data_IF_043205036195
#
_entry.id   IF_043205036195
#
_cell.length_a   1.000
_cell.length_b   1.000
_cell.length_c   1.000
_cell.angle_alpha   90.00
_cell.angle_beta   90.00
_cell.angle_gamma   90.00
#
_symmetry.space_group_name_H-M   'P 1'
#
loop_
_entity.id
_entity.type
_entity.pdbx_description
1 polymer ?
#
# COMPACT_ATOMS: atom_id res chain seq x y z
N UNK A 1 4.16 -29.10 -20.02
CA UNK A 1 3.24 -30.80 -19.65
C UNK A 1 3.90 -31.43 -19.65
N UNK A 2 4.41 -32.26 -21.04
CA UNK A 2 5.13 -33.88 -21.46
C UNK A 2 6.14 -33.82 -19.72
N UNK A 3 6.92 -32.82 -19.32
CA UNK A 3 7.87 -32.64 -18.38
C UNK A 3 7.44 -32.67 -17.24
N UNK A 4 6.26 -32.25 -16.67
CA UNK A 4 5.29 -32.27 -15.37
C UNK A 4 4.79 -33.54 -15.32
N UNK A 5 4.27 -34.23 -16.74
CA UNK A 5 3.58 -35.73 -16.48
C UNK A 5 4.09 -36.54 -16.19
N UNK A 6 5.88 -36.43 -17.00
CA UNK A 6 6.54 -37.37 -16.08
C UNK A 6 7.32 -37.61 -14.80
N UNK A 7 7.62 -36.00 -14.49
CA UNK A 7 8.03 -36.17 -12.99
C UNK A 7 6.77 -36.68 -11.92
N UNK A 8 5.73 -36.55 -12.30
CA UNK A 8 4.71 -36.76 -11.58
C UNK A 8 4.35 -38.69 -11.60
N UNK A 9 5.42 -39.35 -12.43
CA UNK A 9 5.40 -40.36 -12.42
C UNK A 9 4.40 -41.15 -13.72
N UNK A 10 3.70 -40.15 -14.71
CA UNK A 10 3.47 -40.62 -15.60
C UNK A 10 1.96 -40.26 -15.92
N UNK A 11 0.89 -40.72 -17.27
CA UNK A 11 -0.01 -39.24 -17.46
C UNK A 11 -1.07 -40.42 -16.79
N UNK A 12 -1.05 -41.39 -15.83
CA UNK A 12 -1.76 -42.25 -14.85
C UNK A 12 -1.49 -41.53 -13.69
N UNK A 13 -0.69 -41.45 -13.07
CA UNK A 13 -0.31 -40.85 -11.50
C UNK A 13 -0.86 -39.25 -11.89
N UNK A 14 -0.58 -38.51 -13.15
CA UNK A 14 -1.02 -37.24 -13.17
C UNK A 14 -2.65 -36.94 -13.17
N UNK A 15 -3.33 -37.97 -14.04
CA UNK A 15 -4.77 -37.81 -14.43
C UNK A 15 -5.16 -37.84 -12.69
N UNK A 16 -4.72 -39.00 -11.36
CA UNK A 16 -5.16 -39.21 -10.53
C UNK A 16 -4.75 -38.23 -9.33
N UNK A 17 -3.81 -37.14 -9.69
CA UNK A 17 -4.21 -36.30 -8.99
C UNK A 17 -5.23 -35.36 -8.47
N UNK A 18 -5.42 -34.73 -7.79
CA UNK A 18 -6.51 -33.91 -7.64
C UNK A 18 -5.95 -32.57 -8.47
N UNK A 19 -7.18 -31.85 -8.87
CA UNK A 19 -7.31 -30.57 -10.03
C UNK A 19 -6.06 -29.61 -9.12
N UNK A 20 -5.97 -29.23 -7.81
CA UNK A 20 -5.30 -28.53 -6.81
C UNK A 20 -4.09 -28.74 -7.05
N UNK A 21 -3.55 -29.88 -6.95
CA UNK A 21 -2.25 -30.30 -6.98
C UNK A 21 -2.09 -30.35 -8.70
N UNK A 22 -2.65 -30.45 -9.20
CA UNK A 22 -2.30 -30.72 -10.90
C UNK A 22 -1.74 -28.99 -10.46
N UNK A 23 -2.61 -27.96 -10.57
CA UNK A 23 -2.51 -26.16 -10.69
C UNK A 23 -0.87 -26.05 -9.58
N UNK A 24 -0.81 -26.54 -8.63
CA UNK A 24 0.37 -26.52 -7.54
C UNK A 24 1.81 -26.46 -8.29
N UNK A 25 1.83 -28.22 -9.13
CA UNK A 25 2.69 -28.81 -9.66
C UNK A 25 3.11 -27.74 -10.80
N UNK A 26 2.20 -27.48 -11.60
CA UNK A 26 1.95 -26.59 -12.91
C UNK A 26 2.53 -25.47 -12.67
N UNK A 27 2.21 -24.67 -11.54
CA UNK A 27 2.79 -23.55 -10.86
C UNK A 27 4.34 -23.51 -10.72
N UNK A 28 4.45 -24.59 -9.80
CA UNK A 28 6.26 -25.10 -9.69
C UNK A 28 6.98 -24.92 -10.84
N UNK A 29 6.36 -25.71 -12.14
CA UNK A 29 7.35 -25.73 -13.27
C UNK A 29 7.37 -24.12 -13.94
N UNK A 30 6.37 -23.19 -13.93
CA UNK A 30 5.87 -21.82 -14.14
C UNK A 30 7.07 -21.38 -13.74
N UNK A 31 7.08 -21.30 -12.43
CA UNK A 31 8.24 -20.78 -11.47
C UNK A 31 9.67 -20.95 -12.05
N UNK A 32 10.25 -21.95 -12.79
CA UNK A 32 11.56 -22.57 -12.81
C UNK A 32 11.42 -22.02 -14.43
N UNK A 33 10.59 -21.85 -15.40
CA UNK A 33 10.80 -21.92 -16.79
C UNK A 33 10.79 -19.80 -16.63
N UNK A 34 10.28 -18.98 -15.64
CA UNK A 34 9.89 -18.22 -15.71
C UNK A 34 11.54 -17.47 -14.56
N UNK A 35 11.94 -18.24 -13.71
CA UNK A 35 13.40 -17.99 -13.32
C UNK A 35 14.53 -18.26 -14.21
N UNK A 36 14.22 -19.14 -15.20
CA UNK A 36 15.41 -19.56 -16.29
C UNK A 36 15.54 -18.23 -17.50
N UNK A 37 14.06 -17.48 -17.76
CA UNK A 37 13.92 -16.42 -18.87
C UNK A 37 14.31 -15.41 -18.35
N UNK A 38 14.32 -15.41 -17.18
CA UNK A 38 14.12 -14.13 -16.47
C UNK A 38 16.02 -13.76 -16.27
N UNK A 39 17.13 -15.43 -16.05
CA UNK A 39 17.93 -14.99 -16.26
C UNK A 39 19.03 -14.73 -17.09
N UNK A 40 18.13 -15.62 -18.00
CA UNK A 40 18.78 -15.31 -19.66
C UNK A 40 18.79 -13.71 -20.00
N UNK A 41 17.53 -13.26 -19.66
CA UNK A 41 16.98 -12.02 -20.32
C UNK A 41 18.18 -11.33 -19.45
N UNK A 42 17.91 -11.54 -17.87
CA UNK A 42 18.81 -10.33 -17.02
C UNK A 42 20.48 -10.08 -17.34
N UNK A 43 20.81 -11.31 -18.11
CA UNK A 43 22.19 -11.65 -18.25
C UNK A 43 23.00 -11.10 -20.03
N UNK A 44 22.43 -10.86 -20.57
CA UNK A 44 21.81 -10.08 -21.88
C UNK A 44 21.84 -8.22 -21.73
N UNK A 45 21.58 -7.60 -20.40
CA UNK A 45 21.59 -6.28 -20.28
C UNK A 45 22.79 -6.01 -19.86
N UNK A 46 22.88 -4.58 -19.95
CA UNK A 46 24.47 -4.40 -19.40
C UNK A 46 25.10 -4.41 -18.25
N UNK A 47 25.83 -3.77 -17.63
CA UNK A 47 25.88 -3.97 -16.09
C UNK A 47 25.59 -2.95 -15.71
N UNK A 48 25.43 -1.67 -16.02
CA UNK A 48 24.55 -0.37 -15.46
C UNK A 48 23.27 -1.07 -15.30
N UNK A 49 21.84 -1.44 -15.85
CA UNK A 49 21.11 -2.43 -16.03
C UNK A 49 20.97 -3.24 -15.41
N UNK A 50 21.57 -4.85 -14.91
CA UNK A 50 22.20 -5.56 -14.16
C UNK A 50 22.07 -4.77 -12.76
N UNK A 51 23.28 -3.66 -12.37
CA UNK A 51 23.00 -3.56 -10.92
C UNK A 51 22.11 -2.58 -10.83
N UNK A 52 21.64 -2.07 -11.01
CA UNK A 52 19.97 -1.14 -10.76
C UNK A 52 18.60 -2.35 -10.56
N UNK A 53 18.77 -3.98 -11.24
CA UNK A 53 17.91 -4.75 -11.19
C UNK A 53 17.89 -5.42 -9.68
N UNK A 54 19.49 -5.97 -9.52
CA UNK A 54 19.82 -6.28 -8.51
C UNK A 54 19.84 -5.56 -7.08
N UNK A 55 20.10 -4.29 -7.86
CA UNK A 55 20.00 -2.97 -6.32
C UNK A 55 18.64 -2.71 -5.27
N UNK A 56 18.85 -3.80 -4.66
CA UNK A 56 17.86 -3.46 -3.14
C UNK A 56 18.08 -2.69 -1.89
N UNK A 57 17.56 -1.30 -1.83
CA UNK A 57 17.95 -0.35 -0.70
C UNK A 57 16.68 -0.05 0.06
N UNK A 58 17.06 -0.64 1.61
CA UNK A 58 16.07 -0.83 2.56
C UNK A 58 15.97 0.48 3.60
N UNK A 59 15.55 1.68 3.31
CA UNK A 59 15.94 2.54 3.80
C UNK A 59 14.87 2.92 5.44
N UNK A 60 14.39 1.60 5.43
CA UNK A 60 13.44 1.79 7.16
C UNK A 60 12.29 2.10 6.85
N UNK A 61 11.48 2.81 7.85
CA UNK A 61 10.34 3.22 7.96
C UNK A 61 10.73 4.35 8.62
N UNK A 62 10.41 5.97 7.92
CA UNK A 62 11.03 7.75 8.42
C UNK A 62 10.36 7.36 9.63
N UNK A 63 9.26 7.64 9.64
CA UNK A 63 8.45 7.75 11.35
C UNK A 63 8.76 6.76 12.17
N UNK A 64 9.57 5.34 12.12
CA UNK A 64 9.92 4.72 13.23
C UNK A 64 11.32 5.38 13.64
N UNK A 65 12.24 5.84 12.45
CA UNK A 65 13.82 6.56 13.04
C UNK A 65 13.26 8.04 14.38
N UNK A 66 11.98 8.57 13.72
CA UNK A 66 12.25 9.58 14.81
C UNK A 66 11.49 8.97 16.00
N UNK A 67 10.74 8.03 16.41
CA UNK A 67 10.10 6.88 17.08
C UNK A 67 11.11 6.44 18.18
N UNK A 68 12.28 5.86 17.40
CA UNK A 68 13.20 5.49 17.80
C UNK A 68 14.15 6.65 18.69
N UNK A 69 14.15 7.69 17.92
CA UNK A 69 14.89 8.79 18.57
C UNK A 69 14.40 9.67 19.56
N UNK A 70 13.44 9.55 19.69
CA UNK A 70 12.46 9.97 20.78
C UNK A 70 13.01 9.16 22.32
N UNK A 71 12.77 7.61 22.06
CA UNK A 71 13.24 7.05 22.82
C UNK A 71 14.34 7.64 23.60
N UNK A 72 15.73 7.54 22.29
CA UNK A 72 16.86 8.32 23.23
C UNK A 72 16.68 9.56 24.19
N UNK A 73 16.14 10.50 23.31
CA UNK A 73 15.82 11.68 24.36
C UNK A 73 15.35 11.31 25.84
N UNK A 74 14.60 10.24 26.05
CA UNK A 74 13.68 10.01 27.27
C UNK A 74 14.61 9.19 27.89
N UNK A 75 15.90 8.53 27.28
CA UNK A 75 17.04 8.00 28.36
C UNK A 75 17.65 9.06 28.64
N UNK A 76 18.11 9.81 28.18
CA UNK A 76 19.11 10.88 28.30
C UNK A 76 18.58 11.89 29.69
N UNK A 77 16.91 12.45 29.23
CA UNK A 77 16.40 12.95 30.32
C UNK A 77 16.23 12.01 31.72
N UNK A 78 16.25 10.55 31.51
CA UNK A 78 16.32 9.75 32.81
C UNK A 78 17.81 9.88 33.14
N UNK A 79 18.64 9.53 32.52
CA UNK A 79 20.18 10.00 32.65
C UNK A 79 20.21 11.24 34.15
N UNK A 80 19.58 12.48 32.98
CA UNK A 80 20.13 13.69 33.66
C UNK A 80 19.73 13.97 35.16
N UNK A 81 18.29 13.02 35.49
CA UNK A 81 17.46 12.90 36.84
C UNK A 81 18.83 12.26 37.69
N UNK A 82 19.60 11.29 37.28
CA UNK A 82 20.26 10.35 38.36
C UNK A 82 21.84 11.08 38.39
N UNK A 83 21.94 11.22 37.30
CA UNK A 83 23.58 12.61 37.35
C UNK A 83 23.50 13.34 38.06
N UNK A 84 22.63 14.49 38.58
CA UNK A 84 22.35 15.16 39.05
C UNK A 84 21.78 15.29 40.45
N UNK A 85 21.43 14.21 41.15
CA UNK A 85 21.17 13.40 42.27
C UNK A 85 19.82 14.55 42.59
N UNK A 86 18.79 14.04 41.75
CA UNK A 86 17.37 14.73 41.84
C UNK A 86 16.08 13.84 41.56
N UNK A 87 15.52 13.83 42.44
CA UNK A 87 14.20 13.04 42.31
C UNK A 87 13.55 12.74 41.23
N UNK A 88 13.56 11.86 40.15
CA UNK A 88 12.96 12.38 38.88
C UNK A 88 11.48 11.85 38.96
N UNK A 89 10.75 12.25 37.70
CA UNK A 89 9.44 11.77 37.33
C UNK A 89 8.85 10.51 38.08
N UNK A 90 7.21 10.73 38.51
CA UNK A 90 6.56 9.78 39.40
C UNK A 90 5.82 9.36 38.05
N UNK A 91 6.38 8.14 37.83
CA UNK A 91 5.61 6.68 36.88
C UNK A 91 3.88 7.01 36.53
N UNK A 92 3.72 7.28 35.41
CA UNK A 92 2.27 7.41 35.14
C UNK A 92 1.65 5.97 34.90
N UNK A 93 1.54 5.34 35.75
CA UNK A 93 0.94 3.81 35.38
C UNK A 93 -0.50 3.73 34.64
N UNK A 94 -0.58 2.63 33.70
CA UNK A 94 -1.64 1.83 32.45
C UNK A 94 -1.71 0.72 32.82
N UNK A 95 -3.47 -0.01 32.61
CA UNK A 95 -3.71 -0.64 33.05
C UNK A 95 -2.75 -2.03 32.75
N UNK A 96 -1.98 -2.27 31.43
CA UNK A 96 -1.04 -3.01 31.12
C UNK A 96 0.26 -3.23 32.14
N UNK A 97 0.64 -1.92 32.42
CA UNK A 97 1.79 -2.06 34.28
C UNK A 97 1.34 -2.52 35.13
N UNK A 98 0.08 -2.35 35.70
CA UNK A 98 -0.43 -2.74 36.70
C UNK A 98 -0.23 -4.05 36.94
N UNK A 99 0.30 -4.68 36.54
CA UNK A 99 0.55 -6.43 36.81
C UNK A 99 1.67 -6.61 37.54
N UNK A 100 2.35 -4.93 37.29
CA UNK A 100 3.61 -5.20 38.12
C UNK A 100 3.30 -4.22 39.92
N UNK A 101 2.31 -3.39 39.74
CA UNK A 101 2.25 -2.97 40.81
C UNK A 101 0.50 -3.58 41.42
N UNK A 102 0.35 -4.71 42.36
CA UNK A 102 -0.36 -5.26 42.52
C UNK A 102 -1.99 -4.58 43.15
N UNK A 103 -2.97 -4.86 42.93
CA UNK A 103 -4.12 -4.45 43.38
C UNK A 103 -4.97 -2.83 43.11
N UNK A 104 -6.35 -3.00 42.97
CA UNK A 104 -7.01 -2.25 42.93
C UNK A 104 -7.73 -1.56 41.81
N UNK A 105 -9.60 -1.65 41.94
CA UNK A 105 -10.12 -0.80 41.54
C UNK A 105 -11.03 -0.65 39.86
N UNK A 106 -11.94 -0.87 39.36
CA UNK A 106 -12.40 -0.26 38.21
C UNK A 106 -12.91 1.13 38.48
N UNK A 107 -12.70 1.72 37.51
CA UNK A 107 -12.86 3.22 37.20
C UNK A 107 -13.24 3.51 35.67
N UNK A 108 -15.04 3.54 35.20
CA UNK A 108 -14.87 3.56 33.50
C UNK A 108 -16.48 4.02 33.98
N UNK A 109 -17.23 4.93 34.49
CA UNK A 109 -18.52 5.93 33.96
C UNK A 109 -17.93 7.07 34.56
N UNK A 110 -18.53 8.44 34.07
CA UNK A 110 -18.16 9.88 34.26
C UNK A 110 -17.48 10.40 33.55
N UNK A 111 -17.10 9.80 31.97
CA UNK A 111 -16.28 10.71 31.16
C UNK A 111 -17.02 11.75 30.76
N UNK A 112 -18.49 11.81 30.61
CA UNK A 112 -19.28 12.98 30.00
C UNK A 112 -19.39 14.55 30.30
N UNK A 113 -18.83 14.46 31.78
CA UNK A 113 -19.13 15.65 32.37
C UNK A 113 -17.88 16.80 31.83
N UNK A 114 -16.73 16.00 31.61
CA UNK A 114 -15.33 16.70 31.06
C UNK A 114 -15.54 17.47 29.77
N UNK A 115 -16.46 16.49 28.79
CA UNK A 115 -16.50 16.74 27.45
C UNK A 115 -17.49 18.48 27.20
N UNK A 116 -18.10 18.71 28.24
CA UNK A 116 -19.70 19.37 28.36
C UNK A 116 -18.82 20.90 28.42
N UNK A 117 -17.49 21.14 29.04
CA UNK A 117 -16.39 21.95 29.56
C UNK A 117 -15.54 22.25 28.56
N UNK A 118 -15.01 20.92 27.52
CA UNK A 118 -14.27 21.03 26.76
C UNK A 118 -14.80 21.05 25.43
N UNK A 119 -16.33 21.47 24.89
CA UNK A 119 -16.69 22.01 23.76
C UNK A 119 -15.65 21.10 22.49
N UNK A 120 -15.88 20.03 22.46
CA UNK A 120 -15.37 19.44 21.26
C UNK A 120 -13.96 19.13 21.59
N UNK A 121 -13.05 18.95 22.23
CA UNK A 121 -12.12 18.17 22.90
C UNK A 121 -13.01 16.45 22.46
N UNK A 122 -13.02 15.45 21.78
CA UNK A 122 -13.15 14.54 21.48
C UNK A 122 -12.00 13.88 22.11
N UNK A 123 -12.27 12.89 23.01
CA UNK A 123 -11.13 11.57 23.24
C UNK A 123 -10.05 12.01 23.47
N UNK A 124 -9.64 11.60 24.92
CA UNK A 124 -8.13 11.69 25.28
C UNK A 124 -7.04 11.00 24.27
N UNK A 125 -6.04 11.54 23.99
CA UNK A 125 -5.01 10.89 23.06
C UNK A 125 -4.46 9.50 23.50
N UNK A 126 -5.01 8.04 22.74
CA UNK A 126 -5.05 7.04 22.62
C UNK A 126 -3.24 6.53 22.94
N UNK A 127 -2.91 6.67 24.01
CA UNK A 127 -1.21 6.09 24.63
C UNK A 127 -1.30 4.17 23.98
N UNK A 128 -1.64 3.88 23.23
CA UNK A 128 -0.85 2.79 22.58
C UNK A 128 0.74 2.21 21.60
N UNK A 129 1.15 1.76 22.20
CA UNK A 129 2.72 1.17 21.84
C UNK A 129 2.86 1.48 20.28
N UNK A 130 1.93 0.98 20.12
CA UNK A 130 1.88 0.82 18.60
C UNK A 130 1.20 2.23 17.38
N UNK A 131 0.90 3.02 17.82
CA UNK A 131 1.01 4.52 17.02
C UNK A 131 1.54 5.36 17.67
N UNK A 132 2.35 6.08 16.47
CA UNK A 132 3.42 6.85 16.85
C UNK A 132 2.37 8.23 17.13
N UNK A 133 4.17 8.70 17.93
CA UNK A 133 3.56 10.38 18.60
C UNK A 133 2.70 10.70 19.39
N UNK A 134 1.70 9.09 19.80
CA UNK A 134 0.67 8.89 20.85
C UNK A 134 1.05 9.65 22.39
N UNK A 135 2.50 9.39 22.89
CA UNK A 135 3.12 10.16 23.91
C UNK A 135 2.93 11.47 24.28
N UNK A 136 3.90 11.75 22.79
CA UNK A 136 3.94 13.85 22.78
C UNK A 136 2.48 14.62 22.80
N UNK A 137 1.66 13.46 22.07
CA UNK A 137 0.06 14.27 21.98
C UNK A 137 -0.90 14.25 23.27
N UNK A 138 -0.51 12.98 24.11
CA UNK A 138 -0.83 13.23 25.45
C UNK A 138 -0.15 14.26 26.14
N UNK A 139 1.07 14.21 26.34
CA UNK A 139 1.68 15.39 27.03
C UNK A 139 1.47 16.50 26.44
N UNK A 140 1.42 16.82 25.53
CA UNK A 140 0.16 17.92 24.66
C UNK A 140 -0.79 18.70 25.25
N UNK A 141 -1.38 17.35 25.37
CA UNK A 141 -3.07 17.36 26.17
C UNK A 141 -3.06 17.94 27.43
N UNK A 142 -2.55 17.22 28.05
CA UNK A 142 -2.21 17.02 29.75
C UNK A 142 -1.85 18.18 29.84
N UNK A 143 -0.68 19.26 29.11
CA UNK A 143 0.03 20.00 29.56
C UNK A 143 -1.06 21.44 29.47
N UNK A 144 -1.63 21.35 28.22
CA UNK A 144 -2.35 22.40 27.90
C UNK A 144 -3.95 22.74 29.08
N UNK A 145 -4.47 21.36 29.32
CA UNK A 145 -5.47 21.25 29.76
C UNK A 145 -5.31 20.76 31.68
N UNK A 146 -4.00 21.16 32.42
CA UNK A 146 -3.40 20.67 33.61
C UNK A 146 -4.27 21.12 34.18
N UNK A 147 -4.55 22.33 34.28
CA UNK A 147 -5.58 22.84 35.72
C UNK A 147 -6.94 21.78 35.41
N UNK A 148 -7.61 21.71 34.15
CA UNK A 148 -8.66 20.99 34.35
C UNK A 148 -8.71 19.68 34.52
N UNK A 149 -8.00 18.88 34.57
CA UNK A 149 -7.75 17.61 34.69
C UNK A 149 -7.40 17.74 36.01
N UNK A 150 -6.60 18.74 37.25
CA UNK A 150 -6.70 18.39 38.27
C UNK A 150 -7.87 18.44 38.86
N UNK A 151 -8.94 19.75 38.28
CA UNK A 151 -10.20 19.99 38.66
C UNK A 151 -11.02 18.80 38.45
N UNK A 152 -11.11 18.49 37.86
CA UNK A 152 -11.71 16.71 37.13
C UNK A 152 -11.31 15.46 38.26
N UNK A 153 -10.39 15.86 38.22
CA UNK A 153 -9.62 14.71 39.67
C UNK A 153 -10.23 14.49 41.15
N UNK A 154 -9.99 16.33 41.15
CA UNK A 154 -11.17 16.75 42.70
C UNK A 154 -12.38 16.56 42.70
N UNK A 155 -13.25 16.93 41.51
CA UNK A 155 -14.78 16.52 41.47
C UNK A 155 -14.74 15.10 41.51
N UNK A 156 -14.11 13.89 41.16
CA UNK A 156 -14.12 12.41 40.98
C UNK A 156 -13.70 12.35 41.75
N UNK A 157 -13.17 12.74 43.18
CA UNK A 157 -12.66 12.23 44.86
C UNK A 157 -14.27 12.90 45.17
N UNK A 158 -14.54 13.98 45.11
CA UNK A 158 -15.15 14.14 46.40
C UNK A 158 -17.31 13.61 45.47
N UNK A 159 -17.32 13.47 44.62
CA UNK A 159 -18.42 12.70 44.69
C UNK A 159 -18.14 11.10 45.14
N UNK A 160 -17.61 10.69 45.63
CA UNK A 160 -17.23 8.92 46.03
C UNK A 160 -17.80 9.39 47.38
N UNK A 161 -18.39 8.23 47.91
CA UNK A 161 -18.45 7.92 49.08
C UNK A 161 -17.96 8.01 50.70
N UNK A 162 -16.80 7.39 50.11
CA UNK A 162 -15.52 7.36 50.96
C UNK A 162 -14.75 8.94 50.98
N UNK A 163 -14.90 9.59 49.89
CA UNK A 163 -13.87 10.82 49.42
C UNK A 163 -12.54 10.86 49.49
N UNK A 164 -12.11 9.73 49.06
CA UNK A 164 -11.02 9.21 48.55
C UNK A 164 -10.29 8.58 47.53
N UNK A 165 -8.91 9.15 46.98
CA UNK A 165 -8.50 8.39 45.89
C UNK A 165 -8.10 6.88 46.14
N UNK A 166 -8.72 6.16 44.90
CA UNK A 166 -7.92 5.34 44.13
C UNK A 166 -6.73 5.07 44.33
N UNK A 167 -5.38 4.29 44.32
CA UNK A 167 -4.07 4.26 44.58
C UNK A 167 -3.85 4.97 42.73
N UNK A 168 -5.07 4.66 41.97
CA UNK A 168 -4.41 4.93 40.66
C UNK A 168 -4.54 6.62 40.19
N UNK A 169 -5.58 6.96 41.24
CA UNK A 169 -6.24 8.53 41.02
C UNK A 169 -5.18 9.20 41.80
N UNK A 170 -4.45 8.76 42.83
CA UNK A 170 -3.65 9.25 43.84
C UNK A 170 -1.84 9.07 43.02
N UNK A 171 -2.10 8.33 42.39
CA UNK A 171 -0.64 8.38 41.22
C UNK A 171 -0.66 8.58 40.44
N UNK A 172 -1.67 9.43 39.81
CA UNK A 172 -2.23 10.46 38.55
C UNK A 172 -2.25 11.71 38.95
N UNK A 173 -2.96 12.20 40.07
CA UNK A 173 -2.83 13.55 41.14
C UNK A 173 -1.61 14.05 41.31
N UNK A 174 -0.66 12.97 42.00
CA UNK A 174 0.65 13.02 41.99
C UNK A 174 1.51 13.35 40.86
N UNK A 175 1.42 12.14 39.86
CA UNK A 175 1.97 12.93 38.88
C UNK A 175 1.79 13.97 38.23
N UNK A 176 0.48 14.74 37.98
CA UNK A 176 0.12 15.97 37.32
C UNK A 176 0.37 16.73 38.54
N UNK A 177 0.51 16.96 39.42
CA UNK A 177 1.59 18.15 40.51
C UNK A 177 2.94 17.74 40.57
N UNK A 178 3.78 16.84 40.38
CA UNK A 178 5.10 16.60 40.17
C UNK A 178 5.43 17.27 39.57
N UNK A 179 6.61 18.60 39.81
CA UNK A 179 7.52 19.28 39.05
C UNK A 179 8.56 18.36 37.72
N UNK A 180 9.25 17.32 38.25
CA UNK A 180 9.47 16.83 37.66
C UNK A 180 8.95 15.97 36.25
N UNK A 181 7.84 15.66 36.79
CA UNK A 181 6.81 14.84 35.56
C UNK A 181 6.69 15.51 34.90
N UNK A 182 5.91 17.41 35.09
CA UNK A 182 5.58 18.06 34.38
C UNK A 182 6.34 18.44 33.76
N UNK A 183 7.74 18.90 34.09
CA UNK A 183 9.09 18.86 33.08
C UNK A 183 9.28 18.07 32.14
N UNK A 184 9.05 16.71 32.22
CA UNK A 184 9.50 15.42 31.16
C UNK A 184 8.52 15.89 30.32
N UNK A 185 7.58 15.72 30.68
CA UNK A 185 6.26 15.80 29.57
C UNK A 185 6.33 17.15 28.57
N UNK A 186 6.68 18.69 28.97
CA UNK A 186 6.94 19.63 28.46
C UNK A 186 8.28 18.90 27.47
N UNK A 187 9.42 18.92 28.33
CA UNK A 187 10.70 18.31 27.50
C UNK A 187 10.08 17.69 26.06
N UNK A 188 9.50 16.61 26.22
CA UNK A 188 8.84 15.65 25.07
C UNK A 188 7.97 16.28 24.32
N UNK A 189 7.15 17.37 24.83
CA UNK A 189 6.45 18.06 23.79
C UNK A 189 7.07 19.04 22.64
N UNK A 190 8.15 19.88 23.77
CA UNK A 190 8.89 20.70 22.83
C UNK A 190 9.60 19.75 21.61
N UNK A 191 10.15 18.77 22.03
CA UNK A 191 10.86 17.73 21.18
C UNK A 191 9.87 17.62 20.04
N UNK A 192 8.72 17.21 20.47
CA UNK A 192 7.67 17.27 19.40
C UNK A 192 6.98 17.70 18.04
N UNK A 193 6.63 19.17 19.25
CA UNK A 193 6.59 20.36 18.17
C UNK A 193 7.67 21.08 17.40
N UNK A 194 8.90 20.74 17.70
CA UNK A 194 10.28 21.21 17.13
C UNK A 194 10.89 20.22 15.81
N UNK A 195 10.62 18.43 16.04
CA UNK A 195 11.19 17.52 15.46
C UNK A 195 10.17 17.05 15.00
N UNK A 196 9.40 16.07 15.48
CA UNK A 196 8.76 15.17 15.12
C UNK A 196 7.47 15.52 14.06
N UNK A 197 6.79 16.50 14.58
CA UNK A 197 5.26 16.73 13.82
C UNK A 197 5.88 17.44 12.97
N UNK A 198 6.79 18.70 12.31
CA UNK A 198 7.44 18.74 10.86
C UNK A 198 7.96 17.77 10.23
N UNK A 199 8.79 16.89 11.10
CA UNK A 199 9.10 15.84 10.24
C UNK A 199 8.18 14.82 9.87
N UNK A 200 7.09 14.57 10.32
CA UNK A 200 5.83 13.64 9.72
C UNK A 200 5.11 13.96 8.69
N UNK A 201 4.83 15.52 8.99
CA UNK A 201 4.34 16.51 8.11
C UNK A 201 5.26 16.64 6.76
N UNK A 202 6.30 16.91 6.87
CA UNK A 202 7.53 16.64 5.48
C UNK A 202 6.97 15.48 4.51
N UNK A 203 7.48 13.76 5.46
CA UNK A 203 7.22 13.05 4.90
C UNK A 203 5.92 12.66 4.25
N UNK A 204 4.71 13.22 4.87
CA UNK A 204 3.50 12.57 4.45
C UNK A 204 3.01 13.77 3.33
N UNK A 205 3.62 14.63 3.42
CA UNK A 205 2.84 16.20 2.35
C UNK A 205 3.07 15.71 1.08
N UNK A 206 4.00 14.72 0.70
CA UNK A 206 4.58 14.65 -1.04
C UNK A 206 4.32 13.04 -0.81
N UNK A 207 3.51 12.23 -1.40
CA UNK A 207 3.16 10.46 -1.91
C UNK A 207 3.89 9.94 -3.00
N UNK A 208 4.61 11.25 -3.83
CA UNK A 208 5.63 11.14 -4.34
C UNK A 208 6.87 10.90 -3.90
N UNK A 209 7.33 11.32 -2.44
CA UNK A 209 8.26 11.53 -1.98
C UNK A 209 9.29 10.41 -2.12
N UNK A 210 10.61 10.61 -3.06
CA UNK A 210 11.51 9.43 -2.77
C UNK A 210 12.29 8.92 -1.45
N UNK A 211 12.04 7.76 -0.52
CA UNK A 211 12.74 8.10 0.82
C UNK A 211 14.15 8.11 0.95
N UNK A 212 14.89 7.82 -0.87
CA UNK A 212 16.11 8.20 -1.00
C UNK A 212 16.49 9.60 -0.62
N UNK A 213 16.14 10.30 -1.42
CA UNK A 213 16.50 12.02 -1.11
C UNK A 213 15.61 12.67 0.49
N UNK A 214 15.78 11.28 1.14
CA UNK A 214 15.75 11.74 2.68
C UNK A 214 17.35 12.46 3.25
N UNK A 215 18.06 12.44 2.82
CA UNK A 215 19.39 12.66 3.58
C UNK A 215 19.65 13.93 3.63
N UNK A 216 18.99 15.26 2.67
CA UNK A 216 19.32 16.28 3.08
C UNK A 216 18.29 16.93 4.37
N UNK A 217 17.30 16.57 4.20
CA UNK A 217 16.35 16.76 5.24
C UNK A 217 16.93 16.35 6.80
N UNK A 218 17.29 14.94 6.57
CA UNK A 218 17.68 14.27 8.34
C UNK A 218 19.22 15.10 8.53
N UNK A 219 19.89 15.74 7.57
CA UNK A 219 20.65 16.68 8.12
C UNK A 219 20.04 17.90 8.52
N UNK A 220 19.60 18.56 8.08
CA UNK A 220 18.33 19.26 8.67
C UNK A 220 17.94 19.70 10.01
N UNK A 221 17.29 18.01 10.12
CA UNK A 221 17.06 17.38 11.68
C UNK A 221 17.81 17.60 12.58
N UNK A 222 18.85 17.08 11.97
CA UNK A 222 20.25 16.95 13.14
C UNK A 222 20.65 18.36 13.47
N UNK A 223 20.78 19.42 12.05
CA UNK A 223 21.46 20.59 12.48
C UNK A 223 20.45 21.39 13.61
N UNK A 224 19.02 21.30 13.36
CA UNK A 224 18.68 21.68 14.38
C UNK A 224 18.30 21.24 16.13
N UNK A 225 18.71 20.12 15.78
CA UNK A 225 19.22 19.73 17.27
C UNK A 225 20.19 19.76 17.76
N UNK A 226 21.02 20.47 16.86
CA UNK A 226 21.98 20.51 17.40
C UNK A 226 22.41 22.24 18.07
N UNK A 227 21.19 23.38 17.23
CA UNK A 227 21.45 24.21 17.38
C UNK A 227 20.36 24.85 18.36
N UNK A 228 19.45 23.48 18.86
CA UNK A 228 18.55 23.64 20.13
C UNK A 228 20.04 23.41 21.02
N UNK A 229 20.36 22.19 21.12
CA UNK A 229 21.41 22.22 22.12
C UNK A 229 22.55 23.29 22.69
N UNK A 230 23.02 23.66 21.85
CA UNK A 230 23.66 24.82 21.84
C UNK A 230 22.96 26.27 22.36
N UNK A 231 21.67 26.45 21.96
CA UNK A 231 21.22 27.41 22.13
C UNK A 231 19.47 27.16 22.73
N UNK A 232 19.19 26.77 23.81
CA UNK A 232 17.82 26.25 24.12
C UNK A 232 16.72 27.10 23.99
N UNK A 233 17.40 28.42 23.91
CA UNK A 233 16.55 29.76 23.84
C UNK A 233 16.01 30.08 22.75
N UNK A 234 16.38 29.00 21.54
CA UNK A 234 15.43 28.93 20.17
C UNK A 234 14.04 28.76 20.47
N UNK A 235 13.52 27.74 21.22
CA UNK A 235 12.71 26.73 21.97
C UNK A 235 11.64 26.99 22.87
N UNK A 236 12.76 28.06 23.64
CA UNK A 236 12.27 28.32 25.39
C UNK A 236 12.06 29.85 25.51
N UNK A 237 12.83 30.36 24.47
CA UNK A 237 12.52 31.63 24.39
C UNK A 237 11.82 32.29 24.16
N UNK A 238 11.35 33.60 24.75
CA UNK A 238 10.07 34.38 24.29
C UNK A 238 9.52 34.85 22.95
N UNK A 239 10.65 34.73 22.03
CA UNK A 239 11.08 35.00 20.44
C UNK A 239 10.46 33.84 19.38
N UNK A 240 10.42 33.00 20.37
CA UNK A 240 10.62 31.49 19.82
C UNK A 240 9.49 31.23 18.54
N UNK A 241 8.81 31.45 18.31
CA UNK A 241 7.30 31.69 17.20
C UNK A 241 7.48 32.22 15.99
N UNK A 242 7.10 31.51 15.08
CA UNK A 242 6.74 32.01 13.41
C UNK A 242 5.72 31.23 12.98
N UNK A 243 5.22 30.14 13.61
CA UNK A 243 4.17 29.29 12.40
C UNK A 243 2.85 28.99 13.29
N UNK A 244 1.59 29.39 12.76
CA UNK A 244 0.35 29.01 13.32
C UNK A 244 -0.34 27.50 14.19
N UNK A 245 0.09 26.91 13.93
CA UNK A 245 -0.50 25.69 14.49
C UNK A 245 0.69 25.33 15.83
N UNK A 246 1.43 25.59 16.43
CA UNK A 246 2.47 25.53 17.48
C UNK A 246 2.49 26.31 18.16
N UNK A 247 1.11 27.50 18.06
CA UNK A 247 0.92 28.41 18.99
C UNK A 247 0.78 28.24 20.77
N UNK A 248 -0.56 27.56 20.55
CA UNK A 248 -1.29 26.68 21.77
C UNK A 248 -0.59 26.42 23.10
N UNK A 249 0.30 25.28 22.26
CA UNK A 249 0.74 24.47 23.57
C UNK A 249 2.39 24.56 23.95
N UNK A 250 2.94 25.46 22.94
CA UNK A 250 4.45 26.06 23.13
C UNK A 250 4.16 27.63 24.06
N UNK A 251 3.25 27.95 24.21
CA UNK A 251 2.85 29.24 24.71
C UNK A 251 2.15 28.78 26.35
N UNK A 252 1.59 27.75 26.45
CA UNK A 252 1.31 27.26 27.69
C UNK A 252 2.53 26.33 28.47
N UNK A 253 3.38 25.85 27.42
CA UNK A 253 4.90 25.63 28.00
C UNK A 253 5.42 26.68 28.71
N UNK A 254 5.20 27.86 27.57
CA UNK A 254 6.52 28.85 28.43
C UNK A 254 6.16 29.56 29.34
N UNK A 255 4.53 29.39 29.37
CA UNK A 255 4.07 30.28 30.94
C UNK A 255 4.29 29.30 31.99
N UNK A 256 4.40 28.22 31.91
CA UNK A 256 4.66 27.24 33.28
C UNK A 256 6.27 26.58 32.66
N UNK A 257 6.87 27.59 31.93
CA UNK A 257 8.77 27.38 32.33
C UNK A 257 9.09 27.83 33.46
N UNK A 258 8.66 29.44 34.16
CA UNK A 258 9.06 29.81 35.50
C UNK A 258 9.20 28.85 36.24
N UNK A 259 8.17 27.97 36.71
CA UNK A 259 7.98 27.15 37.57
C UNK A 259 8.29 25.88 37.32
N UNK A 260 9.02 25.51 36.02
CA UNK A 260 10.06 23.91 35.73
C UNK A 260 11.37 24.71 35.87
N UNK A 261 11.89 24.43 36.64
CA UNK A 261 13.22 24.80 37.20
C UNK A 261 14.21 23.90 36.67
N UNK A 262 14.12 22.71 36.07
CA UNK A 262 14.71 21.70 35.36
C UNK A 262 14.40 21.40 33.78
N UNK A 263 13.63 22.78 33.20
CA UNK A 263 12.71 22.78 31.87
C UNK A 263 14.27 22.79 30.80
N UNK A 264 15.44 24.15 31.26
CA UNK A 264 16.42 23.99 29.74
C UNK A 264 17.04 23.27 30.02
N UNK A 265 17.49 22.26 31.16
CA UNK A 265 18.50 21.21 31.06
C UNK A 265 18.22 20.01 30.52
N UNK A 266 17.06 19.89 31.28
CA UNK A 266 16.07 18.64 30.40
C UNK A 266 15.80 18.67 28.81
N UNK A 267 15.86 19.74 28.58
CA UNK A 267 15.07 20.06 26.85
C UNK A 267 16.82 19.88 26.22
N UNK A 268 17.81 20.53 26.50
CA UNK A 268 18.94 20.46 26.44
C UNK A 268 19.02 18.50 26.51
N UNK A 269 19.43 17.92 27.39
CA UNK A 269 19.54 16.26 27.16
C UNK A 269 18.71 15.58 26.31
N UNK A 270 17.75 16.06 26.37
CA UNK A 270 16.58 15.09 25.54
C UNK A 270 16.96 15.16 24.22
N UNK A 271 17.76 16.78 23.19
CA UNK A 271 17.85 16.91 22.30
C UNK A 271 19.04 16.55 22.08
N UNK A 272 19.91 15.83 22.92
CA UNK A 272 21.66 15.28 22.94
C UNK A 272 20.99 14.00 22.81
N UNK A 273 20.22 13.17 23.30
CA UNK A 273 20.06 12.13 23.41
C UNK A 273 19.16 11.88 21.63
N UNK A 274 18.84 12.41 21.57
CA UNK A 274 18.12 12.09 19.99
C UNK A 274 18.88 12.92 18.95
N UNK A 275 20.01 13.56 19.17
CA UNK A 275 21.21 14.18 18.37
C UNK A 275 21.97 13.07 18.06
N UNK A 276 22.52 12.21 19.10
CA UNK A 276 23.00 10.95 19.43
C UNK A 276 22.73 10.12 18.18
N UNK A 277 21.48 9.94 18.60
CA UNK A 277 20.67 8.80 18.40
C UNK A 277 20.12 8.49 16.60
N UNK A 278 20.11 9.85 15.78
CA UNK A 278 19.54 10.10 14.77
C UNK A 278 20.71 9.40 13.49
N UNK A 279 21.90 9.12 13.58
CA UNK A 279 22.89 8.98 13.01
C UNK A 279 22.66 7.39 12.95
N UNK A 280 22.75 6.35 14.39
CA UNK A 280 22.11 4.97 14.03
C UNK A 280 21.34 4.50 13.01
N UNK A 281 20.14 5.78 13.10
CA UNK A 281 19.09 5.53 11.99
C UNK A 281 19.08 5.72 10.81
N UNK A 282 20.13 6.84 10.28
CA UNK A 282 20.32 7.06 9.24
C UNK A 282 21.49 6.78 8.18
N UNK A 283 22.68 5.14 8.47
CA UNK A 283 23.09 5.03 8.29
C UNK A 283 23.32 4.54 6.87
N UNK A 284 22.21 4.32 6.05
CA UNK A 284 22.16 4.87 4.59
C UNK A 284 22.29 5.29 3.65
N UNK A 285 22.15 7.00 4.62
CA UNK A 285 22.30 8.27 3.61
C UNK A 285 23.69 8.75 3.94
N UNK A 286 24.97 7.91 4.94
CA UNK A 286 26.10 8.24 5.14
C UNK A 286 26.97 8.59 4.05
N UNK A 287 27.96 8.91 3.98
CA UNK A 287 29.24 8.92 2.44
C UNK A 287 29.74 7.52 2.83
N UNK A 288 29.67 7.41 1.63
CA UNK A 288 29.64 5.50 1.15
C UNK A 288 28.57 4.81 1.71
N UNK A 289 27.74 5.25 1.88
CA UNK A 289 26.04 4.45 2.02
C UNK A 289 25.65 4.24 0.91
N UNK A 290 24.86 2.87 0.52
CA UNK A 290 24.28 2.11 -0.33
C UNK A 290 23.27 3.56 -1.22
N UNK A 291 22.89 4.34 -0.35
CA UNK A 291 22.16 5.98 -1.02
C UNK A 291 23.32 6.83 -1.97
N UNK A 292 24.20 6.70 -1.31
CA UNK A 292 25.32 7.59 -1.53
C UNK A 292 26.15 7.09 -3.27
N UNK A 293 26.13 5.75 -2.95
CA UNK A 293 26.76 4.80 -4.14
C UNK A 293 26.14 4.86 -5.18
N UNK A 294 24.68 5.61 -5.36
CA UNK A 294 23.27 5.51 -6.66
C UNK A 294 24.18 6.37 -7.78
N UNK A 295 24.53 5.94 -8.51
CA UNK A 295 24.99 7.03 -9.82
C UNK A 295 23.44 7.76 -10.29
N UNK A 296 24.30 8.95 -10.83
CA UNK A 296 23.11 9.46 -11.54
C UNK A 296 22.63 8.78 -12.86
N UNK A 297 22.79 7.68 -13.18
CA UNK A 297 22.75 7.04 -14.50
C UNK A 297 21.45 5.80 -14.24
N UNK A 298 21.60 5.49 -13.10
CA UNK A 298 20.71 4.70 -11.80
C UNK A 298 19.85 5.34 -11.64
N UNK A 299 19.50 6.55 -11.42
CA UNK A 299 18.18 7.26 -11.14
C UNK A 299 17.67 7.73 -12.50
N UNK A 300 18.07 7.55 -13.33
CA UNK A 300 17.83 7.60 -15.08
C UNK A 300 17.07 6.72 -14.93
N UNK A 301 18.03 5.54 -15.38
CA UNK A 301 17.07 3.90 -15.56
C UNK A 301 16.20 3.67 -14.96
N UNK A 302 15.50 4.22 -13.49
CA UNK A 302 14.50 4.26 -12.72
C UNK A 302 13.44 4.61 -13.19
N UNK A 303 13.25 5.99 -13.51
CA UNK A 303 12.60 6.80 -14.29
C UNK A 303 11.80 6.37 -15.66
N UNK A 304 13.11 5.88 -16.71
CA UNK A 304 12.65 5.12 -17.49
C UNK A 304 11.82 3.82 -17.35
N UNK A 305 12.51 2.98 -16.45
CA UNK A 305 11.67 1.96 -16.29
C UNK A 305 9.92 2.16 -15.86
N UNK A 306 9.83 3.31 -14.82
CA UNK A 306 8.67 3.53 -14.48
C UNK A 306 7.70 4.01 -16.10
N UNK A 307 8.36 4.77 -16.88
CA UNK A 307 7.80 4.97 -17.87
C UNK A 307 7.59 3.57 -18.82
N UNK A 308 8.63 2.85 -18.64
CA UNK A 308 7.67 1.20 -19.52
C UNK A 308 7.01 0.60 -19.00
N UNK A 309 7.12 0.69 -17.83
CA UNK A 309 6.00 -0.14 -17.16
C UNK A 309 4.64 0.34 -17.37
N UNK A 310 3.99 1.52 -16.83
CA UNK A 310 3.21 2.47 -17.16
C UNK A 310 2.98 1.95 -18.78
N UNK A 311 3.88 2.18 -19.72
CA UNK A 311 3.51 1.67 -21.43
C UNK A 311 3.06 0.26 -21.55
N UNK A 312 3.62 -0.39 -20.44
CA UNK A 312 3.57 -1.91 -20.55
C UNK A 312 1.97 -2.37 -20.12
N UNK A 313 1.64 -1.84 -19.25
CA UNK A 313 0.42 -1.92 -18.36
C UNK A 313 -0.46 -0.71 -18.98
N UNK A 314 -0.67 0.05 -19.91
CA UNK A 314 -1.17 0.30 -20.81
C UNK A 314 -1.53 -0.75 -21.86
N UNK A 315 -0.39 -1.12 -22.91
CA UNK A 315 -0.82 -2.23 -23.62
C UNK A 315 -1.81 -3.51 -23.77
N UNK A 316 -1.24 -4.23 -21.96
CA UNK A 316 -1.80 -5.02 -21.33
C UNK A 316 -3.15 -4.79 -21.19
N UNK A 317 -3.86 -3.92 -20.74
CA UNK A 317 -4.88 -3.49 -20.67
C UNK A 317 -5.69 -2.67 -22.02
N UNK A 318 -5.33 -2.49 -22.97
CA UNK A 318 -5.71 -2.60 -24.10
C UNK A 318 -6.19 -3.89 -24.92
N UNK A 319 -5.27 -4.91 -24.68
CA UNK A 319 -4.93 -6.01 -25.19
C UNK A 319 -6.27 -7.34 -24.18
N UNK A 320 -6.39 -6.87 -22.92
CA UNK A 320 -7.96 -7.16 -22.19
C UNK A 320 -8.79 -7.07 -22.66
N UNK A 321 -8.99 -5.54 -23.21
CA UNK A 321 -10.32 -4.93 -23.72
C UNK A 321 -10.77 -5.37 -24.79
N UNK A 322 -9.88 -5.89 -25.46
CA UNK A 322 -10.06 -6.47 -27.27
C UNK A 322 -10.50 -7.57 -26.63
N UNK A 323 -9.85 -8.71 -26.12
CA UNK A 323 -10.27 -9.87 -25.51
C UNK A 323 -11.40 -10.34 -25.18
N UNK A 324 -11.74 -9.32 -24.07
CA UNK A 324 -13.36 -8.89 -23.32
C UNK A 324 -14.26 -9.31 -24.76
N UNK A 325 -14.03 -8.26 -25.22
CA UNK A 325 -14.99 -8.20 -26.40
C UNK A 325 -15.16 -9.07 -27.81
N UNK A 326 -13.47 -9.32 -28.12
CA UNK A 326 -13.74 -11.27 -28.56
C UNK A 326 -14.80 -11.89 -27.89
N UNK A 327 -14.85 -12.51 -26.79
CA UNK A 327 -15.61 -13.27 -25.93
C UNK A 327 -16.87 -12.93 -26.22
N UNK A 328 -17.23 -11.45 -25.35
CA UNK A 328 -18.84 -11.53 -25.49
C UNK A 328 -19.21 -11.73 -26.93
N UNK A 329 -18.45 -11.28 -28.11
CA UNK A 329 -19.22 -11.24 -29.08
C UNK A 329 -19.08 -13.12 -29.50
N UNK A 330 -18.19 -14.05 -29.11
CA UNK A 330 -18.47 -15.25 -29.14
C UNK A 330 -19.68 -15.41 -27.87
N UNK A 331 -19.49 -15.41 -27.05
CA UNK A 331 -20.65 -15.65 -26.41
C UNK A 331 -21.72 -15.33 -26.67
N UNK A 332 -22.20 -14.04 -27.75
CA UNK A 332 -23.22 -13.82 -27.94
C UNK A 332 -23.77 -14.60 -29.00
N UNK A 333 -22.77 -15.00 -30.45
CA UNK A 333 -22.63 -15.42 -31.41
C UNK A 333 -23.23 -17.02 -30.88
N UNK A 334 -22.70 -17.52 -29.83
CA UNK A 334 -23.28 -19.09 -29.46
C UNK A 334 -24.77 -18.92 -28.93
N UNK A 335 -25.19 -18.08 -27.92
CA UNK A 335 -26.76 -17.85 -27.61
C UNK A 335 -27.19 -17.86 -28.37
N UNK A 336 -26.78 -16.69 -29.91
CA UNK A 336 -27.79 -16.79 -31.17
C UNK A 336 -28.28 -18.13 -31.38
N UNK A 337 -27.18 -19.30 -31.68
CA UNK A 337 -26.99 -20.25 -31.82
C UNK A 337 -28.01 -21.11 -30.93
N UNK A 338 -27.94 -21.29 -29.86
CA UNK A 338 -28.56 -21.89 -28.84
C UNK A 338 -30.23 -21.28 -29.12
N UNK A 339 -30.19 -20.08 -29.24
CA UNK A 339 -31.68 -19.72 -29.51
C UNK A 339 -32.32 -19.69 -30.98
N UNK A 340 -31.75 -20.96 -31.91
CA UNK A 340 -32.02 -21.00 -33.14
C UNK A 340 -32.80 -22.32 -33.41
N UNK A 341 -33.74 -22.81 -34.01
CA UNK A 341 -34.52 -23.54 -34.54
C UNK A 341 -33.85 -24.34 -35.79
N UNK A 342 -33.49 -25.27 -35.29
CA UNK A 342 -33.07 -25.69 -36.20
C UNK A 342 -34.07 -26.51 -37.56
N UNK A 343 -33.59 -26.03 -38.64
CA UNK A 343 -34.00 -26.62 -39.73
C UNK A 343 -33.76 -27.62 -40.68
N UNK A 344 -34.20 -28.76 -40.53
CA UNK A 344 -34.45 -29.84 -41.18
C UNK A 344 -34.77 -30.46 -42.35
N UNK A 345 -33.58 -29.83 -43.64
CA UNK A 345 -34.27 -30.34 -44.71
C UNK A 345 -35.18 -31.49 -45.19
N UNK A 346 -36.70 -31.09 -45.24
CA UNK A 346 -37.80 -32.03 -46.02
C UNK A 346 -38.57 -30.86 -46.86
N UNK A 347 -38.43 -31.43 -48.14
CA UNK A 347 -39.04 -30.38 -48.63
C UNK A 347 -40.35 -29.58 -48.74
N UNK A 348 -40.85 -30.03 -47.78
CA UNK A 348 -42.57 -29.01 -47.06
C UNK A 348 -42.26 -28.97 -46.41
N UNK A 349 -41.58 -27.96 -45.55
CA UNK A 349 -41.31 -27.08 -44.41
C UNK A 349 -40.12 -25.90 -44.58
N UNK A 350 -39.76 -25.53 -46.17
CA UNK A 350 -38.55 -24.44 -46.21
C UNK A 350 -39.74 -23.41 -46.01
N UNK A 351 -39.12 -22.21 -45.37
CA UNK A 351 -39.28 -20.72 -45.14
C UNK A 351 -39.54 -20.08 -46.60
N UNK A 352 -40.45 -19.33 -47.00
CA UNK A 352 -40.95 -18.68 -48.28
C UNK A 352 -39.77 -17.69 -48.61
N UNK A 353 -39.29 -16.84 -47.27
CA UNK A 353 -38.39 -15.97 -47.64
C UNK A 353 -36.98 -16.30 -46.73
N UNK A 354 -36.21 -16.83 -46.87
CA UNK A 354 -34.66 -17.73 -46.54
C UNK A 354 -33.15 -16.53 -47.06
N UNK A 355 -33.02 -15.94 -46.04
CA UNK A 355 -31.85 -14.87 -46.48
C UNK A 355 -30.45 -15.65 -45.98
N UNK A 356 -29.56 -15.00 -46.98
CA UNK A 356 -27.93 -15.62 -46.80
C UNK A 356 -27.85 -15.39 -45.25
N UNK A 357 -27.46 -14.53 -43.93
CA UNK A 357 -27.62 -14.63 -43.16
C UNK A 357 -28.14 -15.88 -42.03
N UNK A 358 -29.26 -16.30 -42.91
CA UNK A 358 -30.30 -16.80 -42.05
C UNK A 358 -29.63 -18.60 -42.12
N UNK A 359 -29.21 -18.86 -43.76
CA UNK A 359 -28.09 -19.93 -43.82
C UNK A 359 -26.65 -19.73 -43.49
N UNK A 360 -26.01 -18.72 -43.33
CA UNK A 360 -24.83 -18.76 -42.64
C UNK A 360 -24.75 -19.28 -41.26
N UNK A 361 -26.15 -18.80 -40.51
CA UNK A 361 -26.26 -18.89 -38.95
C UNK A 361 -26.98 -20.23 -38.75
N UNK A 362 -27.89 -21.13 -39.83
CA UNK A 362 -27.85 -22.87 -39.90
C UNK A 362 -26.83 -23.43 -39.59
N UNK A 363 -25.93 -23.00 -40.81
CA UNK A 363 -24.94 -23.69 -41.34
C UNK A 363 -23.64 -24.05 -39.70
N UNK A 364 -23.55 -22.85 -39.18
CA UNK A 364 -23.04 -22.66 -37.66
C UNK A 364 -23.70 -23.12 -36.69
N UNK A 365 -24.65 -23.61 -36.39
CA UNK A 365 -25.40 -24.32 -35.59
C UNK A 365 -25.17 -26.21 -36.44
N UNK A 366 -25.38 -26.20 -37.29
CA UNK A 366 -24.93 -27.60 -37.41
C UNK A 366 -23.49 -28.01 -37.08
N UNK A 367 -22.58 -26.98 -37.39
CA UNK A 367 -21.09 -27.12 -37.64
C UNK A 367 -20.99 -27.74 -35.72
N UNK A 368 -21.61 -26.78 -34.94
CA UNK A 368 -21.53 -26.38 -33.62
C UNK A 368 -22.27 -28.20 -33.03
N UNK A 369 -23.46 -28.21 -33.25
CA UNK A 369 -24.47 -28.93 -32.56
C UNK A 369 -25.03 -30.04 -33.36
N UNK A 370 -24.51 -30.94 -34.79
CA UNK A 370 -25.12 -31.67 -35.22
C UNK A 370 -24.00 -32.73 -34.96
N UNK A 371 -25.00 -33.86 -34.65
CA UNK A 371 -23.77 -35.18 -35.00
C UNK A 371 -22.94 -35.70 -36.22
N UNK A 372 -23.49 -35.12 -37.12
CA UNK A 372 -23.49 -34.98 -38.44
C UNK A 372 -22.36 -34.31 -39.06
N UNK A 373 -21.98 -32.90 -38.26
CA UNK A 373 -21.53 -31.71 -38.82
C UNK A 373 -20.14 -32.27 -40.17
N UNK A 374 -19.79 -33.31 -40.12
CA UNK A 374 -18.62 -33.38 -41.47
C UNK A 374 -19.31 -33.59 -42.44
N UNK A 375 -20.57 -33.41 -42.63
CA UNK A 375 -21.23 -33.76 -44.05
C UNK A 375 -22.21 -32.40 -44.42
N UNK A 376 -21.76 -31.26 -43.32
CA UNK A 376 -22.24 -29.78 -43.57
C UNK A 376 -21.43 -28.83 -44.33
N UNK A 377 -21.75 -27.99 -45.54
CA UNK A 377 -21.12 -27.99 -46.54
C UNK A 377 -20.50 -26.55 -45.49
N UNK A 378 -19.21 -26.00 -45.94
CA UNK A 378 -18.44 -25.01 -45.91
C UNK A 378 -18.85 -23.35 -45.97
N UNK A 379 -18.76 -22.70 -45.27
CA UNK A 379 -19.30 -21.02 -45.55
C UNK A 379 -19.06 -20.69 -46.94
N UNK A 380 -18.18 -21.01 -47.59
CA UNK A 380 -16.91 -20.47 -48.50
C UNK A 380 -17.87 -20.97 -50.01
N UNK A 381 -18.81 -22.16 -49.81
CA UNK A 381 -19.52 -22.62 -50.85
C UNK A 381 -20.48 -22.00 -50.98
N UNK A 382 -21.36 -20.81 -50.30
CA UNK A 382 -22.26 -20.56 -49.73
C UNK A 382 -22.84 -19.14 -50.43
N UNK A 383 -23.29 -19.34 -51.88
CA UNK A 383 -23.55 -18.06 -53.10
C UNK A 383 -23.08 -17.20 -53.60
N UNK A 384 -22.70 -17.39 -54.71
CA UNK A 384 -22.39 -16.36 -55.69
C UNK A 384 -23.87 -15.84 -56.27
N UNK A 385 -24.52 -14.90 -56.42
CA UNK A 385 -25.45 -14.04 -56.37
C UNK A 385 -26.75 -14.96 -57.42
N UNK A 386 -27.71 -14.85 -56.58
CA UNK A 386 -29.23 -15.01 -57.55
C UNK A 386 -29.87 -16.59 -57.37
N UNK A 387 -29.13 -17.23 -57.07
CA UNK A 387 -29.95 -18.88 -57.22
C UNK A 387 -30.97 -18.84 -56.23
N UNK A 388 -31.95 -19.62 -56.28
CA UNK A 388 -33.15 -19.74 -55.59
C UNK A 388 -32.96 -21.13 -55.12
N UNK A 389 -33.67 -21.09 -54.04
CA UNK A 389 -33.10 -22.61 -53.33
C UNK A 389 -33.47 -23.89 -53.91
N UNK A 390 -33.97 -24.32 -54.92
CA UNK A 390 -34.67 -24.75 -55.89
C UNK A 390 -32.97 -25.33 -56.60
N UNK A 391 -32.19 -24.41 -57.20
CA UNK A 391 -31.15 -24.64 -57.54
C UNK A 391 -30.18 -25.23 -56.85
N UNK A 392 -29.74 -24.23 -55.18
CA UNK A 392 -29.06 -25.15 -54.76
C UNK A 392 -28.93 -26.53 -54.78
N UNK A 393 -30.32 -26.99 -54.37
CA UNK A 393 -30.75 -28.27 -54.06
C UNK A 393 -30.58 -29.36 -55.12
N UNK A 394 -30.96 -28.99 -56.36
CA UNK A 394 -30.27 -29.32 -57.55
C UNK A 394 -29.02 -29.93 -57.81
N UNK A 395 -28.18 -28.84 -57.52
CA UNK A 395 -26.34 -28.65 -57.71
C UNK A 395 -25.77 -30.00 -56.56
N UNK A 396 -27.03 -29.90 -55.57
CA UNK A 396 -26.74 -30.70 -54.11
C UNK A 396 -26.65 -32.32 -54.68
N UNK A 397 -27.65 -32.62 -55.51
CA UNK A 397 -28.20 -33.82 -55.61
C UNK A 397 -28.11 -34.47 -56.55
N UNK A 398 -27.14 -33.74 -57.77
CA UNK A 398 -26.33 -34.12 -58.51
C UNK A 398 -26.80 -34.98 -59.85
N UNK A 399 -28.07 -34.24 -60.54
CA UNK A 399 -28.56 -34.21 -61.74
C UNK A 399 -27.83 -33.53 -62.97
N UNK A 400 -26.98 -33.52 -63.95
CA UNK A 400 -26.12 -32.90 -64.97
C UNK A 400 -26.49 -32.29 -65.54
N UNK A 401 -25.99 -31.56 -66.58
CA UNK A 401 -26.23 -31.33 -67.98
C UNK A 401 -24.85 -31.16 -67.98
N UNK A 402 -24.66 -32.11 -69.47
CA UNK A 402 -23.23 -32.04 -70.00
C UNK A 402 -23.11 -30.26 -70.90
N UNK A 403 -22.33 -29.72 -71.06
CA UNK A 403 -22.05 -28.74 -72.41
C UNK A 403 -20.07 -28.69 -71.69
N UNK A 404 -19.14 -29.82 -72.35
CA UNK A 404 -18.01 -29.18 -73.28
C UNK A 404 -17.00 -27.65 -73.02
N UNK A 405 -16.20 -27.70 -72.64
CA UNK A 405 -14.74 -27.54 -73.70
C UNK A 405 -14.33 -26.15 -72.93
N UNK A 406 -12.74 -25.75 -73.58
CA UNK A 406 -12.18 -25.05 -73.16
C UNK A 406 -12.03 -23.87 -72.29
N UNK A 407 -10.92 -23.87 -71.59
CA UNK A 407 -9.65 -23.04 -71.59
C UNK A 407 -8.50 -22.43 -70.88
N UNK A 408 -7.14 -22.73 -71.02
CA UNK A 408 -6.20 -21.68 -70.40
C UNK A 408 -6.48 -20.52 -69.09
N UNK A 409 -5.19 -20.18 -68.36
CA UNK A 409 -4.02 -20.20 -68.26
C UNK A 409 -3.67 -18.80 -67.45
N UNK A 410 -2.44 -19.38 -66.10
CA UNK A 410 -2.12 -18.54 -65.68
C UNK A 410 -2.60 -17.34 -64.70
N UNK A 411 -2.22 -16.98 -63.47
CA UNK A 411 -0.89 -16.23 -63.41
C UNK A 411 -1.43 -16.18 -61.36
N UNK A 412 0.22 -15.86 -60.99
CA UNK A 412 0.60 -15.72 -60.16
C UNK A 412 -0.15 -14.15 -58.89
N UNK A 413 -0.22 -13.87 -57.78
CA UNK A 413 0.85 -13.24 -57.04
C UNK A 413 0.26 -13.44 -55.31
N UNK A 414 1.32 -14.26 -54.56
CA UNK A 414 1.91 -13.37 -53.40
C UNK A 414 2.01 -11.68 -52.88
N UNK A 415 1.87 -11.54 -51.94
CA UNK A 415 1.83 -9.95 -51.16
C UNK A 415 1.93 -10.95 -49.40
N UNK A 416 3.36 -11.09 -49.20
CA UNK A 416 4.50 -10.08 -48.30
C UNK A 416 3.93 -9.07 -48.40
N UNK A 417 3.42 -7.88 -47.29
CA UNK A 417 4.21 -6.58 -46.80
C UNK A 417 3.97 -7.20 -45.09
N UNK A 418 4.69 -6.48 -44.25
CA UNK A 418 5.60 -5.89 -43.84
C UNK A 418 4.59 -4.03 -43.30
N UNK A 419 4.48 -3.44 -42.15
CA UNK A 419 5.58 -2.52 -41.45
C UNK A 419 4.64 -1.98 -40.17
N UNK A 420 5.41 -1.82 -39.33
CA UNK A 420 6.54 -1.15 -38.75
C UNK A 420 6.23 -0.89 -36.86
#
# INVERSE_FOLDING_TARGET
MATVVKNAGGQETWNSLSESEQALRMEEVYHVIYRRLGQEAFAKLNPVQQCTIDLFVWSGCQIHKDLNTVKWGVIAMGKWWVDNNVQGPKKLLNKLNKDTARIGGAAGEHAEDVSEKLGHLSTFPDTLNNRFQTHALSAKQLLLHLDLYKDFLLQVKDQKETRNWSNLEQNLWDALTDIPTLTELAALTIYSQTISIPYVSYICQNQNQNALNMGPYHQNVLSTCKAVIDNPDLVLGADAFHTPPTLGVMYAIHAQAPSLPYLCPLVQWFFTGAYEAWPWFMTEFAEGGKVSELTAEEGEERENRKRLAEHNLAVVTKKRKHDTKRKEKQDADHQALLSLCPIYLTPSFFPKKFCKPNIILQINWHHTFSPSCADVPKKSKCGEEGKTVAECIREVEGEGSNEEEQGQEEIKDKDMEDEA
#
